data_IF_611093003518
#
_entry.id   IF_611093003518
#
_cell.length_a   1.000
_cell.length_b   1.000
_cell.length_c   1.000
_cell.angle_alpha   90.00
_cell.angle_beta   90.00
_cell.angle_gamma   90.00
#
_symmetry.space_group_name_H-M   'P 1'
#
loop_
_entity.id
_entity.type
_entity.pdbx_description
1 polymer ?
#
# COMPACT_ATOMS: atom_id res chain seq x y z
N UNK A 1 34.05 -25.72 -20.86
CA UNK A 1 34.53 -24.85 -19.96
C UNK A 1 34.08 -23.23 -20.55
N UNK A 2 33.53 -23.09 -19.78
CA UNK A 2 33.51 -23.04 -18.23
C UNK A 2 32.16 -22.06 -17.83
N UNK A 3 31.46 -22.98 -17.09
CA UNK A 3 30.40 -22.35 -16.01
C UNK A 3 30.84 -20.57 -15.63
N UNK A 4 30.34 -19.59 -15.83
CA UNK A 4 30.69 -18.49 -15.20
C UNK A 4 29.33 -18.44 -14.73
N UNK A 5 28.74 -19.26 -13.53
CA UNK A 5 27.92 -18.74 -12.78
C UNK A 5 28.05 -17.96 -11.53
N UNK A 6 27.69 -16.76 -12.27
CA UNK A 6 28.19 -15.70 -11.26
C UNK A 6 27.18 -15.77 -10.25
N UNK A 7 26.72 -16.23 -9.49
CA UNK A 7 25.42 -16.06 -8.49
C UNK A 7 25.01 -14.88 -8.29
N UNK A 8 23.64 -14.42 -8.99
CA UNK A 8 23.26 -13.17 -8.74
C UNK A 8 23.80 -12.63 -6.56
N UNK A 9 24.18 -11.73 -6.55
CA UNK A 9 24.26 -11.12 -5.18
C UNK A 9 23.16 -11.23 -4.22
N UNK A 10 22.70 -11.95 -3.35
CA UNK A 10 22.00 -12.16 -2.55
C UNK A 10 22.23 -11.08 -1.28
N UNK A 11 20.63 -10.43 -0.91
CA UNK A 11 20.66 -8.97 -0.34
C UNK A 11 19.66 -9.75 0.86
N UNK A 12 20.37 -9.66 2.23
CA UNK A 12 19.64 -10.32 3.22
C UNK A 12 18.81 -8.92 4.03
N UNK A 13 17.70 -9.21 4.77
CA UNK A 13 17.24 -8.19 5.58
C UNK A 13 18.29 -7.79 6.73
N UNK A 14 19.34 -8.46 6.98
CA UNK A 14 20.10 -8.07 7.74
C UNK A 14 21.40 -6.86 6.96
N UNK A 15 21.55 -7.21 5.65
CA UNK A 15 22.25 -6.01 4.74
C UNK A 15 21.01 -5.08 4.89
N UNK A 16 20.11 -4.94 3.98
CA UNK A 16 19.14 -4.03 4.40
C UNK A 16 18.80 -3.15 5.48
N UNK A 17 18.72 -3.89 6.62
CA UNK A 17 19.16 -3.19 7.59
C UNK A 17 20.20 -2.59 8.41
N UNK A 18 21.95 -2.83 7.86
CA UNK A 18 22.79 -2.15 7.98
C UNK A 18 22.63 -1.09 7.08
N UNK A 19 22.64 -0.82 6.01
CA UNK A 19 22.53 -0.15 5.03
C UNK A 19 21.78 1.33 5.40
N UNK A 20 20.80 0.51 5.97
CA UNK A 20 19.58 1.55 6.33
C UNK A 20 20.15 2.45 7.71
N UNK A 21 20.68 2.27 8.90
CA UNK A 21 20.97 2.03 9.29
C UNK A 21 22.30 3.02 9.17
N UNK A 22 23.25 3.33 8.41
CA UNK A 22 24.03 3.70 7.71
C UNK A 22 23.67 5.26 7.26
N UNK A 23 23.04 4.78 6.77
CA UNK A 23 22.02 6.11 5.90
C UNK A 23 21.71 7.13 7.15
N UNK A 24 20.90 6.83 7.91
CA UNK A 24 20.24 7.31 9.17
C UNK A 24 21.16 8.37 9.69
N UNK A 25 22.61 7.52 9.71
CA UNK A 25 23.76 8.18 10.47
C UNK A 25 23.96 7.52 12.31
N UNK A 26 23.22 6.31 12.31
CA UNK A 26 23.45 5.80 13.80
C UNK A 26 25.25 5.12 13.82
N UNK A 27 25.80 6.11 14.27
CA UNK A 27 27.57 5.02 14.38
C UNK A 27 27.60 4.36 15.45
N UNK A 28 27.10 3.88 15.95
CA UNK A 28 26.99 2.96 17.01
C UNK A 28 26.03 2.04 16.90
N UNK A 29 25.40 1.56 16.04
CA UNK A 29 24.39 0.82 15.93
C UNK A 29 24.64 -0.38 16.34
N UNK A 30 25.16 -0.92 16.01
CA UNK A 30 26.07 -2.09 16.38
C UNK A 30 25.86 -2.86 18.23
N UNK A 31 25.70 -1.21 18.72
CA UNK A 31 25.96 -1.67 20.42
C UNK A 31 24.04 -1.71 20.70
N UNK A 32 23.64 -1.51 20.13
CA UNK A 32 21.78 -1.52 20.07
C UNK A 32 21.54 -2.98 19.94
N UNK A 33 20.39 -3.33 20.85
CA UNK A 33 20.01 -4.37 20.95
C UNK A 33 19.07 -4.64 19.97
N UNK A 34 18.96 -5.86 19.38
CA UNK A 34 18.41 -6.55 17.90
C UNK A 34 17.24 -5.88 17.69
N UNK A 35 16.21 -5.60 18.88
CA UNK A 35 14.83 -4.88 18.87
C UNK A 35 15.33 -3.67 18.30
N UNK A 36 16.26 -2.42 19.30
CA UNK A 36 16.70 -1.29 18.64
C UNK A 36 16.57 -0.88 17.13
N UNK A 37 17.69 -2.00 17.19
CA UNK A 37 17.75 -1.57 15.42
C UNK A 37 17.08 -2.17 14.64
N UNK A 38 15.97 -2.52 14.66
CA UNK A 38 14.58 -3.00 14.16
C UNK A 38 13.56 -1.39 13.91
N UNK A 39 13.60 -0.83 15.04
CA UNK A 39 13.05 -0.29 15.15
C UNK A 39 13.66 1.17 14.75
N UNK A 40 14.74 1.58 15.30
CA UNK A 40 15.29 2.95 14.27
C UNK A 40 15.56 2.97 13.01
N UNK A 41 15.33 1.54 12.20
CA UNK A 41 15.05 1.21 10.69
C UNK A 41 13.53 1.31 10.18
N UNK A 42 12.64 1.05 11.19
CA UNK A 42 11.59 0.87 11.11
C UNK A 42 10.58 2.86 10.87
N UNK A 43 11.18 3.42 11.70
CA UNK A 43 11.70 4.71 12.04
C UNK A 43 12.10 5.82 10.72
N UNK A 44 12.70 5.16 9.85
CA UNK A 44 12.93 5.49 8.47
C UNK A 44 12.30 5.28 7.39
N UNK A 45 11.85 3.95 7.28
CA UNK A 45 11.35 2.82 6.39
C UNK A 45 10.14 2.40 6.41
N UNK A 46 9.42 2.61 7.75
CA UNK A 46 8.52 2.41 8.01
C UNK A 46 7.96 0.91 7.82
N UNK A 47 8.59 -0.50 7.51
CA UNK A 47 8.73 -1.50 7.50
C UNK A 47 10.16 -2.46 8.12
N UNK A 48 9.93 -3.64 8.78
CA UNK A 48 11.19 -4.42 8.76
C UNK A 48 12.10 -4.60 7.82
N UNK A 49 13.32 -4.74 8.29
CA UNK A 49 14.13 -5.19 6.84
C UNK A 49 14.13 -6.28 6.45
N UNK A 50 12.96 -7.32 7.07
CA UNK A 50 12.34 -8.36 6.43
C UNK A 50 11.88 -8.49 4.96
N UNK A 51 10.79 -7.41 5.16
CA UNK A 51 9.72 -7.09 4.16
C UNK A 51 10.34 -6.32 2.57
N UNK A 52 11.56 -5.70 2.92
CA UNK A 52 12.61 -5.31 2.28
C UNK A 52 13.10 -6.10 1.48
N UNK A 53 14.07 -6.92 1.90
CA UNK A 53 14.36 -8.25 1.41
C UNK A 53 13.05 -9.20 0.50
N UNK A 54 11.97 -9.12 0.87
CA UNK A 54 10.91 -9.84 0.41
C UNK A 54 10.85 -9.71 -0.89
N UNK A 55 10.58 -7.92 -0.56
CA UNK A 55 10.61 -6.93 -1.93
C UNK A 55 11.62 -7.20 -3.29
N UNK A 56 12.80 -7.00 -2.46
CA UNK A 56 13.99 -7.35 -3.33
C UNK A 56 14.02 -8.59 -4.26
N UNK A 57 13.63 -9.66 -3.41
CA UNK A 57 13.30 -10.94 -3.89
C UNK A 57 12.48 -11.36 -5.08
N UNK A 58 11.71 -10.17 -4.39
CA UNK A 58 10.43 -10.64 -6.14
C UNK A 58 11.18 -9.77 -7.11
N UNK A 59 11.28 -8.10 -7.00
CA UNK A 59 11.92 -7.95 -7.98
C UNK A 59 13.17 -8.35 -8.54
N UNK A 60 14.33 -9.01 -8.22
CA UNK A 60 15.14 -9.75 -8.46
C UNK A 60 14.87 -11.09 -9.26
N UNK A 61 13.80 -11.67 -9.05
CA UNK A 61 13.32 -13.02 -9.50
C UNK A 61 12.17 -13.52 -10.38
N UNK A 62 11.81 -11.77 -10.49
CA UNK A 62 10.17 -11.94 -11.52
C UNK A 62 10.68 -11.68 -13.09
N UNK A 63 9.80 -12.42 -13.61
CA UNK A 63 10.24 -13.05 -15.08
C UNK A 63 9.67 -12.41 -15.81
N UNK A 64 8.74 -10.84 -15.67
CA UNK A 64 8.47 -9.75 -16.04
C UNK A 64 9.70 -9.11 -16.60
N UNK A 65 9.91 -8.52 -17.66
CA UNK A 65 11.33 -7.41 -17.73
C UNK A 65 11.12 -6.07 -17.43
N UNK A 66 10.02 -5.49 -16.96
CA UNK A 66 9.54 -4.38 -16.55
C UNK A 66 10.00 -4.35 -14.56
N UNK A 67 10.02 -5.42 -14.44
CA UNK A 67 9.35 -5.69 -12.88
C UNK A 67 11.02 -6.31 -12.75
N UNK A 68 11.57 -7.06 -13.37
CA UNK A 68 13.11 -7.68 -13.23
C UNK A 68 13.99 -6.29 -12.62
N UNK A 69 14.90 -6.82 -11.55
CA UNK A 69 16.05 -6.00 -11.11
C UNK A 69 17.20 -6.41 -11.89
N UNK A 70 17.93 -5.25 -12.64
CA UNK A 70 19.43 -5.95 -13.66
C UNK A 70 20.12 -6.02 -12.83
N UNK A 71 20.89 -6.95 -13.16
CA UNK A 71 22.64 -7.62 -12.43
C UNK A 71 23.10 -6.42 -11.40
N UNK A 72 23.18 -5.10 -11.65
CA UNK A 72 24.04 -3.53 -11.31
C UNK A 72 22.96 -3.19 -10.70
N UNK A 73 21.41 -3.35 -9.89
CA UNK A 73 20.82 -3.08 -8.97
C UNK A 73 21.16 -2.34 -7.81
N UNK A 74 21.32 -1.45 -7.11
CA UNK A 74 21.81 -1.47 -5.32
C UNK A 74 20.76 -0.98 -4.58
N UNK A 75 20.83 -2.06 -3.88
CA UNK A 75 20.02 -1.78 -2.45
C UNK A 75 20.13 -0.54 -2.26
N UNK A 76 20.62 0.36 -2.20
CA UNK A 76 20.12 1.77 -1.91
C UNK A 76 18.89 2.45 -2.54
N UNK A 77 18.78 1.61 -3.93
CA UNK A 77 17.75 2.39 -4.62
C UNK A 77 16.52 1.86 -4.49
N UNK A 78 16.27 0.62 -3.81
CA UNK A 78 14.93 0.76 -3.23
C UNK A 78 14.74 1.38 -2.09
N UNK A 79 15.49 1.14 -1.14
CA UNK A 79 15.69 2.16 0.15
C UNK A 79 15.26 3.49 0.08
N UNK A 80 15.43 4.05 -1.07
CA UNK A 80 14.99 5.29 -1.64
C UNK A 80 13.72 5.89 -1.94
N UNK A 81 13.17 4.72 -2.81
CA UNK A 81 11.72 4.15 -3.20
C UNK A 81 10.90 4.09 -1.70
N UNK A 82 11.35 3.14 -1.01
CA UNK A 82 10.75 2.83 0.36
C UNK A 82 10.44 4.15 1.08
N UNK A 83 11.51 4.53 1.65
CA UNK A 83 11.60 6.12 2.04
C UNK A 83 10.88 7.20 1.48
N UNK A 84 10.76 7.13 0.30
CA UNK A 84 9.91 7.66 -0.82
C UNK A 84 8.50 8.12 -0.25
N UNK A 85 7.99 6.35 -0.68
CA UNK A 85 6.12 5.96 -0.23
C UNK A 85 5.99 6.54 1.53
N UNK A 86 7.02 6.20 2.26
CA UNK A 86 6.83 6.03 4.16
C UNK A 86 6.81 7.26 4.52
N UNK A 87 7.70 8.10 3.75
CA UNK A 87 8.66 9.79 4.11
C UNK A 87 7.52 10.79 3.78
N UNK A 88 7.54 10.29 2.07
CA UNK A 88 6.94 11.42 1.37
C UNK A 88 7.61 12.81 1.56
N UNK A 89 8.65 12.40 1.46
CA UNK A 89 9.81 13.85 1.30
C UNK A 89 9.95 14.54 0.08
N UNK A 90 10.86 15.67 0.28
CA UNK A 90 10.92 16.13 -1.32
C UNK A 90 12.66 15.23 -1.81
N UNK A 91 12.81 15.61 -3.03
CA UNK A 91 14.27 14.77 -3.31
C UNK A 91 15.36 15.41 -2.96
N UNK A 92 15.12 16.88 -2.84
CA UNK A 92 16.07 17.65 -2.03
C UNK A 92 16.48 16.80 -0.39
N UNK A 93 15.62 16.45 0.31
CA UNK A 93 15.55 16.08 1.41
C UNK A 93 16.12 14.64 1.40
N UNK A 94 15.73 13.25 -0.03
CA UNK A 94 16.24 12.31 -0.13
C UNK A 94 17.20 12.49 -0.05
N UNK A 95 17.83 13.27 -1.39
CA UNK A 95 18.94 13.39 -2.27
C UNK A 95 20.30 13.41 -0.74
N UNK A 96 19.96 14.40 0.20
CA UNK A 96 20.94 15.11 1.84
C UNK A 96 20.91 13.83 2.45
N UNK A 97 19.82 12.73 2.76
CA UNK A 97 19.74 12.02 3.49
C UNK A 97 20.62 10.33 2.43
N UNK A 98 20.70 10.15 1.38
CA UNK A 98 21.34 9.43 0.96
C UNK A 98 22.65 9.48 0.20
N UNK A 99 23.11 10.60 0.42
CA UNK A 99 24.38 11.72 0.07
C UNK A 99 24.46 11.47 -1.57
N UNK A 100 23.50 11.67 -2.01
CA UNK A 100 23.36 12.13 -3.63
C UNK A 100 23.24 13.27 -4.36
N UNK A 101 24.30 13.71 -5.02
CA UNK A 101 24.78 14.89 -5.61
C UNK A 101 22.86 15.45 -5.94
N UNK A 102 22.62 15.16 -6.84
CA UNK A 102 21.86 15.39 -7.64
C UNK A 102 20.27 14.68 -7.60
N UNK A 103 19.46 15.15 -7.16
CA UNK A 103 17.56 15.64 -7.37
C UNK A 103 17.19 14.48 -8.13
N UNK A 104 17.75 15.27 -9.43
CA UNK A 104 17.39 14.16 -10.61
C UNK A 104 17.30 12.88 -10.72
N UNK A 105 18.87 12.14 -9.86
CA UNK A 105 18.94 10.86 -9.80
C UNK A 105 17.99 9.97 -8.91
N UNK A 106 18.09 10.93 -7.73
CA UNK A 106 17.16 10.26 -6.49
C UNK A 106 15.45 10.15 -7.31
N UNK A 107 15.20 11.37 -8.00
CA UNK A 107 13.79 11.03 -9.00
C UNK A 107 14.02 9.99 -9.83
N UNK A 108 14.69 9.45 -10.83
CA UNK A 108 15.18 8.39 -11.76
C UNK A 108 14.93 7.46 -10.60
N UNK A 109 15.53 7.04 -9.72
CA UNK A 109 15.62 5.95 -9.09
C UNK A 109 13.86 5.21 -7.94
N UNK A 110 13.78 6.72 -7.82
CA UNK A 110 12.36 6.10 -6.91
C UNK A 110 11.39 6.16 -7.30
N UNK A 111 11.37 6.41 -8.90
CA UNK A 111 9.94 6.26 -9.90
C UNK A 111 10.41 4.83 -10.36
N UNK A 112 11.64 4.42 -10.59
CA UNK A 112 11.76 3.30 -11.45
C UNK A 112 11.54 2.11 -10.37
N UNK A 113 11.62 2.04 -8.66
CA UNK A 113 11.17 1.19 -8.40
C UNK A 113 9.72 1.15 -7.43
N UNK A 114 9.08 2.59 -7.33
CA UNK A 114 7.88 2.46 -6.88
C UNK A 114 6.81 1.92 -8.12
N UNK A 115 7.43 2.31 -9.34
CA UNK A 115 6.49 1.54 -10.55
C UNK A 115 6.86 0.05 -10.63
N UNK A 116 7.91 -0.11 -10.54
CA UNK A 116 8.56 -2.17 -10.18
C UNK A 116 7.51 -3.20 -9.02
N UNK A 117 7.51 -1.93 -7.97
CA UNK A 117 6.48 -2.52 -6.75
C UNK A 117 4.97 -2.47 -7.36
N UNK A 118 4.58 -1.23 -7.99
CA UNK A 118 3.37 -1.43 -8.19
C UNK A 118 2.78 -2.63 -9.31
N UNK A 119 3.69 -2.69 -10.10
CA UNK A 119 3.47 -3.63 -11.09
C UNK A 119 3.53 -5.28 -10.32
N UNK A 120 3.82 -5.51 -8.96
CA UNK A 120 3.72 -7.02 -8.36
C UNK A 120 2.41 -7.00 -7.95
N UNK A 121 1.37 -6.03 -8.39
CA UNK A 121 -0.04 -6.10 -7.70
C UNK A 121 -0.99 -6.91 -7.46
N UNK A 122 -0.88 -7.30 -9.16
CA UNK A 122 -2.10 -7.92 -9.56
C UNK A 122 -1.39 -9.63 -9.01
N UNK A 123 -0.35 -9.87 -9.32
CA UNK A 123 0.29 -11.70 -9.01
C UNK A 123 0.01 -11.41 -7.47
N UNK A 124 0.30 -10.41 -6.58
CA UNK A 124 0.16 -10.22 -4.66
C UNK A 124 -0.87 -10.86 -4.53
N UNK A 125 -1.99 -9.23 -4.82
CA UNK A 125 -3.90 -9.50 -4.88
C UNK A 125 -4.27 -9.70 -5.33
N UNK A 126 -4.24 -10.81 -6.29
CA UNK A 126 -5.00 -11.36 -7.19
C UNK A 126 -6.49 -10.50 -7.63
N UNK A 127 -7.08 -11.24 -8.56
CA UNK A 127 -8.34 -11.06 -8.49
C UNK A 127 -9.30 -11.23 -7.72
N UNK A 128 -10.43 -10.80 -7.72
CA UNK A 128 -11.97 -11.37 -6.79
C UNK A 128 -11.99 -12.84 -6.88
N UNK A 129 -12.14 -12.99 -8.31
CA UNK A 129 -12.33 -14.82 -8.51
C UNK A 129 -11.12 -15.67 -7.30
N UNK A 130 -9.56 -15.39 -7.63
CA UNK A 130 -8.82 -15.47 -6.95
C UNK A 130 -9.03 -15.79 -5.59
N UNK A 131 -9.84 -15.17 -4.71
CA UNK A 131 -9.73 -14.60 -3.42
C UNK A 131 -11.32 -15.08 -3.04
N UNK A 132 -11.93 -16.07 -4.18
CA UNK A 132 -13.40 -16.12 -3.60
C UNK A 132 -13.22 -17.60 -3.11
N UNK A 133 -12.99 -18.24 -1.62
CA UNK A 133 -13.19 -19.69 -1.03
C UNK A 133 -14.52 -19.97 -0.80
N UNK A 134 -15.51 -19.58 -1.43
CA UNK A 134 -16.76 -20.35 -1.34
C UNK A 134 -17.29 -19.75 0.03
N UNK A 135 -16.72 -18.53 0.83
CA UNK A 135 -17.64 -17.83 1.92
C UNK A 135 -19.04 -17.43 1.58
N UNK A 136 -19.73 -17.23 2.57
CA UNK A 136 -21.20 -16.44 2.25
C UNK A 136 -20.62 -14.97 2.65
N UNK A 137 -19.77 -14.58 3.29
CA UNK A 137 -19.05 -13.24 3.88
C UNK A 137 -17.74 -13.22 3.26
N UNK A 138 -18.04 -12.51 1.83
CA UNK A 138 -16.54 -12.54 0.95
C UNK A 138 -15.89 -11.90 1.29
N UNK A 139 -15.81 -10.56 1.49
CA UNK A 139 -15.07 -9.73 2.21
C UNK A 139 -15.95 -8.31 2.56
N UNK A 140 -14.70 -7.70 3.81
CA UNK A 140 -15.40 -6.53 4.20
C UNK A 140 -14.91 -4.81 2.92
N UNK A 141 -15.78 -4.54 2.57
CA UNK A 141 -15.78 -3.11 1.73
C UNK A 141 -15.73 -1.51 3.09
N UNK A 142 -14.92 -0.47 2.18
CA UNK A 142 -14.38 0.57 2.89
C UNK A 142 -13.97 1.57 1.81
N UNK A 143 -14.25 3.07 1.98
CA UNK A 143 -13.86 3.37 1.51
C UNK A 143 -12.29 4.53 1.80
N UNK A 144 -10.80 4.53 1.56
CA UNK A 144 -9.75 5.10 1.95
C UNK A 144 -9.66 6.83 0.99
N UNK A 145 -9.96 7.85 1.64
CA UNK A 145 -9.89 8.69 0.91
C UNK A 145 -8.04 9.59 1.07
N UNK A 146 -7.67 10.17 0.32
CA UNK A 146 -6.03 10.12 0.02
C UNK A 146 -6.12 11.75 -0.45
N UNK A 147 -5.61 13.01 0.35
CA UNK A 147 -5.57 13.93 -0.18
C UNK A 147 -4.28 14.27 -0.82
N UNK A 148 -5.04 15.10 -1.85
CA UNK A 148 -4.20 15.53 -3.14
C UNK A 148 -3.66 17.09 -3.32
N UNK A 149 -2.87 17.47 -4.73
CA UNK A 149 -2.78 19.08 -4.85
C UNK A 149 -4.28 19.28 -5.79
N UNK A 150 -4.52 20.38 -5.52
CA UNK A 150 -5.67 20.89 -6.15
C UNK A 150 -6.01 20.54 -7.27
N UNK A 151 -6.38 20.00 -8.42
CA UNK A 151 -6.77 19.85 -10.00
C UNK A 151 -6.95 20.83 -10.65
N UNK A 152 -6.33 21.39 -11.51
CA UNK A 152 -6.54 22.43 -12.30
C UNK A 152 -7.10 21.89 -13.42
N UNK A 153 -8.32 22.55 -14.16
CA UNK A 153 -9.16 23.87 -13.44
C UNK A 153 -9.69 23.19 -12.17
N UNK A 154 -10.12 24.00 -11.67
CA UNK A 154 -10.58 23.98 -10.15
C UNK A 154 -11.98 22.83 -10.60
N UNK A 155 -12.55 22.05 -9.52
CA UNK A 155 -13.35 21.12 -9.30
C UNK A 155 -13.99 20.56 -7.83
N UNK A 156 -15.40 20.61 -7.65
CA UNK A 156 -16.09 20.55 -6.58
C UNK A 156 -15.89 18.75 -6.68
N UNK A 157 -15.81 18.42 -7.94
CA UNK A 157 -15.37 16.34 -8.00
C UNK A 157 -14.62 16.05 -7.61
N UNK A 158 -13.64 16.75 -6.70
CA UNK A 158 -12.60 16.10 -6.07
C UNK A 158 -12.83 16.53 -4.34
N UNK A 159 -13.53 17.31 -4.19
CA UNK A 159 -14.19 17.61 -2.32
C UNK A 159 -14.53 16.58 -1.72
N UNK A 160 -13.47 16.34 -0.51
CA UNK A 160 -13.75 15.48 -0.51
C UNK A 160 -14.26 16.00 1.60
N UNK A 161 -15.29 15.12 2.16
CA UNK A 161 -15.90 15.51 3.04
C UNK A 161 -15.28 15.06 4.45
N UNK A 162 -14.87 14.05 4.04
CA UNK A 162 -13.32 13.56 4.95
C UNK A 162 -12.06 14.12 5.34
N UNK A 163 -12.36 15.53 4.49
CA UNK A 163 -10.84 16.76 4.55
C UNK A 163 -11.79 17.91 4.76
N UNK A 164 -12.97 18.32 5.12
CA UNK A 164 -13.07 19.53 5.42
C UNK A 164 -13.86 20.19 3.95
N UNK A 165 -14.08 19.41 2.55
CA UNK A 165 -14.02 20.12 1.26
C UNK A 165 -13.07 20.26 0.82
N UNK A 166 -11.45 19.44 1.40
CA UNK A 166 -10.54 20.02 0.97
C UNK A 166 -10.00 18.11 -0.69
N UNK A 167 -9.70 18.95 -1.50
CA UNK A 167 -9.44 18.13 -3.14
C UNK A 167 -8.53 16.85 -2.32
N UNK A 168 -8.98 15.31 -2.69
CA UNK A 168 -8.69 14.22 -2.47
C UNK A 168 -9.22 12.96 -4.07
N UNK A 169 -8.40 11.78 -3.61
CA UNK A 169 -9.06 10.73 -4.00
C UNK A 169 -9.71 9.34 -3.52
N UNK A 170 -10.48 8.77 -3.51
CA UNK A 170 -11.18 7.37 -2.67
C UNK A 170 -10.86 6.33 -3.67
N UNK A 171 -10.49 5.47 -2.62
CA UNK A 171 -10.18 4.26 -3.01
C UNK A 171 -11.59 3.12 -2.57
N UNK A 172 -12.03 2.13 -3.11
CA UNK A 172 -12.74 1.45 -2.41
C UNK A 172 -11.66 -0.02 -2.33
N UNK A 173 -12.10 -0.66 -1.08
CA UNK A 173 -11.22 -1.64 -0.71
C UNK A 173 -11.72 -2.76 -0.22
N UNK A 174 -11.33 -3.91 -0.55
CA UNK A 174 -12.07 -4.71 -0.22
C UNK A 174 -10.55 -6.28 0.95
N UNK A 175 -11.18 -6.35 2.11
CA UNK A 175 -10.08 -7.07 2.84
C UNK A 175 -11.47 -8.65 3.67
N UNK A 176 -10.21 -9.72 3.00
CA UNK A 176 -10.83 -10.76 3.84
C UNK A 176 -11.11 -10.88 5.02
N UNK A 177 -12.29 -11.63 5.43
CA UNK A 177 -12.96 -11.49 6.97
C UNK A 177 -11.73 -12.32 7.56
N UNK A 178 -11.12 -13.79 6.92
CA UNK A 178 -10.77 -14.54 6.98
C UNK A 178 -8.91 -14.76 7.06
N UNK A 179 -8.55 -14.45 6.21
CA UNK A 179 -7.45 -14.11 6.26
C UNK A 179 -6.73 -12.50 6.14
N UNK A 180 -5.28 -12.46 6.24
CA UNK A 180 -5.05 -10.85 6.46
C UNK A 180 -4.61 -10.51 5.09
N UNK A 181 -5.40 -10.48 4.38
CA UNK A 181 -5.11 -10.38 2.93
C UNK A 181 -6.29 -9.24 2.09
N UNK A 182 -5.84 -8.28 1.48
CA UNK A 182 -6.39 -7.43 0.58
C UNK A 182 -6.67 -8.24 -0.84
N UNK A 183 -8.30 -8.27 -1.05
CA UNK A 183 -8.60 -8.84 -2.55
C UNK A 183 -8.88 -7.77 -3.42
N UNK A 184 -9.84 -6.57 -3.41
CA UNK A 184 -10.26 -6.19 -3.72
C UNK A 184 -9.22 -4.22 -3.69
N UNK A 185 -9.29 -3.78 -4.61
CA UNK A 185 -8.78 -2.41 -4.73
C UNK A 185 -9.82 -1.87 -6.10
N UNK A 186 -10.75 -0.95 -6.08
CA UNK A 186 -11.16 -0.29 -7.03
C UNK A 186 -10.62 1.25 -7.17
N UNK A 187 -10.51 1.62 -8.35
CA UNK A 187 -9.33 2.81 -8.48
C UNK A 187 -9.84 3.99 -8.36
N UNK A 188 -9.13 4.81 -8.15
CA UNK A 188 -9.16 6.40 -7.88
C UNK A 188 -10.74 7.06 -8.06
N UNK A 189 -11.66 7.19 -7.21
CA UNK A 189 -12.70 7.72 -7.36
C UNK A 189 -12.75 9.28 -7.23
N UNK A 190 -13.52 10.11 -7.42
CA UNK A 190 -13.74 11.49 -6.84
C UNK A 190 -14.96 11.50 -5.92
N UNK A 191 -14.05 12.01 -4.49
CA UNK A 191 -15.43 11.71 -3.12
C UNK A 191 -16.38 12.56 -3.44
N UNK A 192 -15.98 13.66 -4.19
CA UNK A 192 -17.03 15.07 -4.13
C UNK A 192 -17.89 14.36 -5.33
N UNK A 193 -18.45 13.79 -6.17
CA UNK A 193 -19.01 12.90 -7.42
C UNK A 193 -19.62 11.72 -6.86
N UNK A 194 -18.80 10.89 -6.41
CA UNK A 194 -19.34 9.31 -6.03
C UNK A 194 -18.96 9.63 -4.33
N UNK A 195 -19.91 8.69 -4.07
CA UNK A 195 -20.57 8.39 -2.56
C UNK A 195 -19.35 6.99 -2.45
N UNK A 196 -19.62 6.34 -1.39
CA UNK A 196 -18.98 5.13 -1.29
C UNK A 196 -20.20 4.12 -2.09
N UNK A 197 -21.45 4.23 -1.58
CA UNK A 197 -22.54 3.37 -2.04
C UNK A 197 -22.64 3.37 -3.66
N UNK A 198 -22.13 4.49 -3.89
CA UNK A 198 -21.69 4.46 -5.62
C UNK A 198 -20.70 4.37 -6.36
N UNK A 199 -19.87 4.41 -5.68
CA UNK A 199 -18.31 3.42 -5.92
C UNK A 199 -18.99 1.46 -6.05
N UNK A 200 -19.23 1.20 -5.24
CA UNK A 200 -19.62 -0.26 -5.29
C UNK A 200 -20.59 -0.25 -5.88
N UNK A 201 -21.59 0.23 -6.21
CA UNK A 201 -22.67 0.39 -7.33
C UNK A 201 -22.04 0.27 -8.92
N UNK A 202 -21.18 1.26 -9.15
CA UNK A 202 -20.15 1.30 -10.17
C UNK A 202 -19.44 0.42 -11.15
N UNK A 203 -18.82 -0.64 -9.86
CA UNK A 203 -18.28 -1.70 -10.52
C UNK A 203 -18.49 -3.14 -9.17
N UNK A 204 -18.06 -3.26 -8.37
CA UNK A 204 -17.98 -3.92 -7.38
C UNK A 204 -19.33 -4.95 -7.52
N UNK A 205 -20.08 -3.97 -7.17
CA UNK A 205 -22.22 -4.95 -7.30
C UNK A 205 -21.93 -5.83 -8.23
N UNK A 206 -21.48 -5.55 -9.66
CA UNK A 206 -21.58 -6.22 -11.34
C UNK A 206 -20.45 -7.59 -10.97
N UNK A 207 -19.79 -7.68 -10.23
CA UNK A 207 -18.41 -8.64 -9.51
C UNK A 207 -19.15 -9.73 -8.81
N UNK A 208 -20.16 -9.26 -7.76
CA UNK A 208 -20.55 -10.21 -6.81
C UNK A 208 -21.00 -11.44 -7.31
N UNK A 209 -20.94 -12.17 -6.63
CA UNK A 209 -21.17 -14.06 -6.94
C UNK A 209 -22.62 -13.93 -6.40
N UNK A 210 -23.77 -14.50 -7.02
CA UNK A 210 -25.05 -14.89 -6.57
C UNK A 210 -25.18 -15.45 -5.05
N UNK A 211 -25.63 -14.72 -4.35
CA UNK A 211 -26.05 -15.79 -3.08
C UNK A 211 -24.97 -14.53 -1.95
N UNK A 212 -23.98 -14.21 -2.45
CA UNK A 212 -22.72 -13.98 -1.86
C UNK A 212 -23.13 -12.49 -0.84
N UNK A 213 -22.39 -12.01 0.00
CA UNK A 213 -22.42 -10.57 0.75
C UNK A 213 -21.17 -10.75 1.68
N UNK A 214 -20.92 -8.78 1.22
CA UNK A 214 -19.83 -8.10 1.49
C UNK A 214 -20.55 -7.45 3.16
N UNK A 215 -19.36 -6.95 3.94
CA UNK A 215 -19.33 -6.68 5.44
C UNK A 215 -19.18 -5.49 4.84
N UNK A 216 -20.43 -4.06 5.59
CA UNK A 216 -19.38 -2.55 5.53
C UNK A 216 -20.29 -1.85 6.11
N UNK A 217 -20.07 -0.72 6.82
CA UNK A 217 -20.91 0.10 7.51
C UNK A 217 -22.46 0.37 7.25
N UNK A 218 -22.91 0.96 8.30
CA UNK A 218 -24.35 1.54 8.00
C UNK A 218 -24.76 2.17 6.94
N UNK A 219 -24.02 3.04 6.46
CA UNK A 219 -23.47 4.03 4.69
C UNK A 219 -24.12 3.15 3.64
N UNK A 220 -23.84 1.69 3.87
CA UNK A 220 -23.88 0.98 2.51
C UNK A 220 -25.38 0.29 2.79
N UNK A 221 -26.57 0.64 4.05
CA UNK A 221 -27.55 -0.43 4.32
C UNK A 221 -28.83 -0.16 2.49
N UNK A 222 -28.38 0.99 2.04
CA UNK A 222 -29.19 0.59 1.27
C UNK A 222 -28.75 -0.30 -0.07
N UNK A 223 -27.66 -1.93 -0.21
CA UNK A 223 -27.80 -2.64 -0.76
C UNK A 223 -27.74 -3.84 -0.11
N UNK A 224 -28.84 -4.13 0.71
CA UNK A 224 -29.42 -5.40 1.87
C UNK A 224 -29.04 -6.63 1.32
N UNK A 225 -29.23 -6.93 -0.37
CA UNK A 225 -29.28 -7.94 -0.99
C UNK A 225 -27.54 -8.45 -0.57
N UNK A 226 -26.52 -7.58 -1.07
CA UNK A 226 -25.48 -7.50 -1.43
C UNK A 226 -24.55 -6.99 -0.11
N UNK A 227 -24.79 -6.00 0.79
CA UNK A 227 -24.38 -5.89 2.00
C UNK A 227 -24.74 -6.12 3.45
N UNK A 228 -24.08 -7.01 3.92
CA UNK A 228 -24.51 -7.23 5.70
C UNK A 228 -23.60 -5.65 6.41
N UNK A 229 -24.67 -4.85 6.90
CA UNK A 229 -24.29 -4.18 8.15
C UNK A 229 -24.44 -4.61 9.79
N UNK A 230 -23.54 -3.41 10.49
CA UNK A 230 -24.41 -4.35 11.93
C UNK A 230 -25.39 -3.77 12.13
N UNK A 231 -26.85 -4.30 12.36
CA UNK A 231 -27.82 -4.44 12.95
C UNK A 231 -28.16 -4.89 14.52
N UNK A 232 -29.41 -3.97 14.83
CA UNK A 232 -29.02 -4.60 16.60
C UNK A 232 -30.25 -5.92 16.50
N UNK A 233 -30.77 -6.73 15.78
CA UNK A 233 -31.37 -8.12 15.48
C UNK A 233 -30.04 -9.19 15.35
N UNK A 234 -28.58 -9.05 15.16
CA UNK A 234 -28.08 -9.72 15.07
C UNK A 234 -27.96 -10.62 16.19
N UNK A 235 -27.50 -11.89 16.18
CA UNK A 235 -27.14 -12.72 17.18
C UNK A 235 -25.92 -12.28 17.38
N UNK A 236 -25.39 -12.37 19.15
CA UNK A 236 -24.14 -11.77 19.55
C UNK A 236 -23.04 -12.15 18.95
N UNK A 237 -22.72 -13.72 18.43
CA UNK A 237 -21.86 -14.27 17.63
C UNK A 237 -21.76 -13.60 16.08
N UNK A 238 -22.88 -13.19 15.69
CA UNK A 238 -22.85 -12.15 14.09
C UNK A 238 -21.95 -11.14 14.42
N UNK A 239 -23.04 -10.28 15.49
CA UNK A 239 -22.59 -8.86 15.90
C UNK A 239 -20.37 -8.89 16.28
N UNK A 240 -20.39 -9.92 17.15
CA UNK A 240 -19.55 -9.33 17.57
C UNK A 240 -18.42 -10.27 16.10
N UNK A 241 -18.73 -11.07 15.10
CA UNK A 241 -17.93 -11.24 14.00
C UNK A 241 -17.59 -10.15 13.21
N UNK A 242 -19.05 -9.40 12.66
CA UNK A 242 -19.02 -8.06 12.10
C UNK A 242 -18.28 -7.08 12.31
N UNK A 243 -17.65 -7.08 13.91
CA UNK A 243 -17.15 -6.45 14.74
C UNK A 243 -15.90 -6.41 14.63
N UNK A 244 -15.47 -7.13 14.53
CA UNK A 244 -14.09 -7.49 14.25
C UNK A 244 -13.41 -8.18 12.96
N UNK A 245 -14.66 -7.73 11.80
CA UNK A 245 -14.20 -7.53 10.56
C UNK A 245 -13.86 -6.30 9.86
N UNK A 246 -14.71 -5.45 10.63
CA UNK A 246 -14.45 -4.13 10.05
C UNK A 246 -13.60 -3.37 11.08
N UNK A 247 -12.97 -4.01 12.34
CA UNK A 247 -11.98 -3.59 12.55
C UNK A 247 -10.94 -3.56 12.21
N UNK A 248 -10.75 -5.33 11.30
CA UNK A 248 -9.31 -5.31 10.31
C UNK A 248 -9.66 -4.97 9.57
N UNK A 249 -10.79 -4.72 8.79
CA UNK A 249 -10.72 -3.49 7.57
C UNK A 249 -9.98 -1.94 8.44
N UNK A 250 -10.40 -0.91 9.14
CA UNK A 250 -10.06 -0.67 9.46
C UNK A 250 -8.53 -0.10 9.32
N UNK A 251 -8.07 -1.50 10.41
CA UNK A 251 -6.49 -1.27 10.77
C UNK A 251 -5.87 -1.24 9.47
N UNK A 252 -6.22 -1.81 8.38
CA UNK A 252 -5.74 -1.86 7.00
C UNK A 252 -5.77 -0.71 6.25
N UNK A 253 -6.79 -0.12 6.29
CA UNK A 253 -6.72 1.04 6.16
C UNK A 253 -5.86 2.21 6.74
N UNK A 254 -5.90 1.78 7.61
CA UNK A 254 -4.56 2.58 8.87
C UNK A 254 -3.21 2.32 8.14
N UNK A 255 -3.03 1.14 8.33
CA UNK A 255 -1.25 0.55 7.84
C UNK A 255 -1.37 1.43 6.60
N UNK A 256 -2.02 1.58 5.37
CA UNK A 256 -2.13 2.34 3.80
C UNK A 256 -1.65 3.60 4.69
N UNK A 257 -2.66 4.15 5.51
CA UNK A 257 -2.52 5.86 5.33
C UNK A 257 -1.06 6.44 7.05
N UNK A 258 -0.47 5.41 7.42
CA UNK A 258 0.96 5.07 7.62
C UNK A 258 2.15 5.84 6.73
N UNK A 259 1.83 5.48 5.45
CA UNK A 259 2.73 5.88 4.10
C UNK A 259 2.46 7.31 4.07
N UNK A 260 2.99 8.30 4.30
CA UNK A 260 3.29 9.62 4.48
C UNK A 260 2.22 10.20 2.24
N UNK A 261 2.99 9.17 1.70
CA UNK A 261 2.29 9.65 0.16
C UNK A 261 0.85 8.99 0.13
N UNK A 262 0.33 8.59 0.98
CA UNK A 262 -1.25 8.32 1.10
C UNK A 262 -1.67 9.05 2.14
N UNK A 263 -0.75 9.95 3.15
CA UNK A 263 -1.21 10.49 4.37
C UNK A 263 -1.60 12.17 3.67
N UNK A 264 -0.42 12.52 3.60
CA UNK A 264 0.31 13.81 2.59
C UNK A 264 -0.46 14.12 2.02
N UNK A 265 -0.68 15.37 1.43
CA UNK A 265 -1.07 15.79 -0.08
C UNK A 265 -0.41 15.38 -1.55
N UNK A 266 -0.86 14.78 -1.77
CA UNK A 266 -0.31 13.92 -3.13
C UNK A 266 0.14 15.29 -4.21
N UNK A 267 1.73 15.10 -4.40
CA UNK A 267 2.31 16.31 -5.37
C UNK A 267 1.81 15.81 -6.79
N UNK A 268 0.91 16.61 -7.36
CA UNK A 268 0.57 16.52 -9.57
C UNK A 268 1.47 17.15 -9.60
N UNK A 269 2.78 17.90 -9.29
CA UNK A 269 4.11 18.14 -9.83
C UNK A 269 5.28 17.24 -9.23
N UNK A 270 5.71 16.62 -9.83
CA UNK A 270 6.40 15.86 -9.60
C UNK A 270 7.00 14.57 -10.24
N UNK A 271 7.63 13.34 -10.22
CA UNK A 271 8.42 12.33 -10.58
C UNK A 271 7.96 11.61 -12.12
N UNK A 272 7.10 12.30 -12.99
CA UNK A 272 7.44 11.94 -14.24
C UNK A 272 6.04 13.16 -14.67
N UNK A 273 6.83 13.88 -15.94
CA UNK A 273 6.14 15.23 -16.60
C UNK A 273 5.22 14.07 -17.65
N UNK A 274 4.63 12.60 -17.62
CA UNK A 274 4.30 11.95 -18.97
C UNK A 274 3.39 11.39 -18.80
N UNK A 275 3.10 11.49 -17.33
CA UNK A 275 1.91 10.29 -16.78
C UNK A 275 1.15 11.19 -16.05
N UNK A 276 -0.33 11.29 -16.33
CA UNK A 276 -1.50 11.66 -15.28
C UNK A 276 -1.40 11.79 -14.19
N UNK A 277 -1.49 12.63 -13.49
CA UNK A 277 -1.49 12.65 -11.39
C UNK A 277 -2.16 11.63 -10.98
N UNK A 278 -3.40 11.21 -11.31
CA UNK A 278 -4.59 10.14 -11.07
C UNK A 278 -3.22 8.90 -11.48
N UNK A 279 -2.72 8.43 -12.30
CA UNK A 279 -2.31 7.19 -12.81
C UNK A 279 -1.04 7.24 -12.09
N UNK A 280 -0.40 8.31 -11.59
CA UNK A 280 0.99 8.27 -10.69
C UNK A 280 0.57 7.94 -8.99
N UNK A 281 -0.60 8.46 -8.87
CA UNK A 281 -1.44 8.33 -7.70
C UNK A 281 -1.43 6.94 -7.35
N UNK A 282 -2.18 6.29 -8.34
CA UNK A 282 -2.58 4.69 -8.57
C UNK A 282 -1.35 3.98 -8.85
N UNK A 283 -0.38 3.92 -9.31
CA UNK A 283 0.70 3.34 -9.18
C UNK A 283 1.60 3.61 -7.86
N UNK A 284 1.33 4.74 -7.38
CA UNK A 284 1.86 4.20 -5.41
C UNK A 284 0.77 4.22 -4.47
N UNK A 285 -0.57 3.99 -4.60
CA UNK A 285 -0.85 3.39 -3.93
C UNK A 285 -1.18 1.60 -4.38
N UNK A 286 -1.00 1.55 -5.39
CA UNK A 286 -0.36 -0.33 -5.42
C UNK A 286 0.69 -0.60 -4.93
N UNK A 287 1.43 0.18 -5.13
CA UNK A 287 2.76 0.27 -4.55
C UNK A 287 3.08 -0.06 -2.89
N UNK A 288 2.37 0.98 -2.01
CA UNK A 288 1.57 0.74 -0.84
C UNK A 288 0.95 -0.79 -0.60
N UNK A 289 -0.11 -0.93 -1.30
CA UNK A 289 -0.53 -1.59 -0.87
C UNK A 289 -0.12 -3.06 -1.27
N UNK A 290 0.94 -3.50 -1.59
CA UNK A 290 1.95 -4.46 -2.57
C UNK A 290 3.09 -4.66 -1.21
N UNK A 291 3.24 -3.37 -0.33
CA UNK A 291 4.05 -2.86 0.81
C UNK A 291 3.81 -3.67 1.99
N UNK A 292 2.09 -3.27 2.40
CA UNK A 292 1.42 -3.54 3.48
C UNK A 292 1.13 -5.17 3.10
N UNK A 293 0.62 -6.06 1.77
CA UNK A 293 0.48 -7.15 1.86
C UNK A 293 2.02 -7.69 2.46
N UNK A 294 3.05 -7.33 1.39
CA UNK A 294 4.13 -8.48 2.17
C UNK A 294 4.60 -8.34 3.59
N UNK A 295 4.36 -6.80 4.45
CA UNK A 295 4.27 -7.19 5.64
C UNK A 295 3.52 -8.13 6.44
N UNK A 296 1.93 -8.31 5.62
CA UNK A 296 0.82 -9.23 6.79
C UNK A 296 1.61 -10.23 5.85
N UNK A 297 1.79 -11.20 5.18
CA UNK A 297 2.13 -12.06 4.24
C UNK A 297 3.63 -12.80 5.44
N UNK A 298 4.75 -11.88 5.51
CA UNK A 298 5.78 -12.34 6.31
C UNK A 298 5.36 -12.10 7.87
N UNK A 299 4.18 -11.94 8.94
CA UNK A 299 3.57 -11.49 10.00
C UNK A 299 4.13 -10.42 10.79
N UNK A 300 5.03 -9.81 9.70
CA UNK A 300 5.55 -8.28 10.33
C UNK A 300 4.50 -7.07 11.29
N UNK A 301 3.38 -7.73 10.25
CA UNK A 301 2.43 -6.63 10.73
C UNK A 301 1.08 -7.67 10.78
N UNK A 302 0.22 -7.27 11.71
CA UNK A 302 -1.50 -8.02 11.69
C UNK A 302 -2.29 -7.41 11.81
N UNK A 303 -3.55 -7.97 10.92
CA UNK A 303 -4.83 -6.69 11.47
C UNK A 303 -5.79 -6.86 12.42
N UNK A 304 -5.48 -7.78 13.41
CA UNK A 304 -5.95 -8.19 14.84
C UNK A 304 -5.37 -7.21 15.57
N UNK A 305 -4.22 -6.51 15.93
CA UNK A 305 -3.58 -5.81 16.75
C UNK A 305 -3.97 -4.28 16.00
N UNK A 306 -4.00 -3.62 16.68
CA UNK A 306 -4.02 -1.90 16.97
C UNK A 306 -2.74 -1.17 16.54
N UNK A 307 -2.75 -0.68 15.21
CA UNK A 307 -1.25 -0.19 15.05
C UNK A 307 -0.58 -0.07 16.06
N UNK A 308 1.29 -0.28 15.50
CA UNK A 308 2.12 0.04 16.56
C UNK A 308 2.74 1.61 16.11
#
# INVERSE_FOLDING_TARGET
MAEDGQHAKLFTAHHFMVLGLKYARFPNWQRYKPKRRIHRFKQHFGMKPQTVEDVWRLLRNSDNPDIRLPKKAKPKELLIAIRHLFKYHTEADLAMFFNIKTEKTVRRWANRYVRRISLLFPDLIGTLADNDEGLVFLMSIDGIHCPIEEPRPWSKKWSSHKFGGKPAVNYEFGVLPHKPKLAWVHEPTPPGAMNDLSVFRSKLKGEMPEGRRLIADSIYSAEPEYISTKNDLDPQPISKFKDRVLSRHENYNQRVKCFGIMKLKFRHRGFAATEDWQQRHQQAMHAVCVLVQLQLNNGTQTLLDPYP
#
